data_IF_868634066106
#
_entry.id   IF_868634066106
#
_cell.length_a   1.000
_cell.length_b   1.000
_cell.length_c   1.000
_cell.angle_alpha   90.00
_cell.angle_beta   90.00
_cell.angle_gamma   90.00
#
_symmetry.space_group_name_H-M   'P 1'
#
loop_
_entity.id
_entity.type
_entity.pdbx_description
1 polymer ?
#
# COMPACT_ATOMS: atom_id res chain seq x y z
N UNK A 1 -4.85 -7.12 5.33
CA UNK A 1 -5.95 -7.17 6.05
C UNK A 1 -6.55 -8.63 5.16
N UNK A 2 -6.57 -8.91 3.96
CA UNK A 2 -7.37 -9.81 3.53
C UNK A 2 -6.39 -11.04 3.69
N UNK A 3 -5.07 -10.64 3.32
CA UNK A 3 -4.03 -11.99 3.65
C UNK A 3 -3.87 -12.87 5.00
N UNK A 4 -3.88 -11.81 5.67
CA UNK A 4 -3.26 -11.88 7.05
C UNK A 4 -5.17 -12.52 7.51
N UNK A 5 -6.53 -11.79 7.55
CA UNK A 5 -7.86 -12.62 7.72
C UNK A 5 -8.03 -13.88 7.02
N UNK A 6 -7.54 -14.46 6.08
CA UNK A 6 -7.92 -16.00 5.29
C UNK A 6 -6.52 -16.51 5.85
N UNK A 7 -5.29 -16.29 6.52
CA UNK A 7 -4.42 -16.90 6.92
C UNK A 7 -5.21 -17.63 8.70
N UNK A 8 -5.27 -16.66 9.16
CA UNK A 8 -6.52 -16.39 10.51
C UNK A 8 -7.43 -17.81 10.91
N UNK A 9 -8.53 -17.36 9.07
CA UNK A 9 -9.25 -18.65 8.71
C UNK A 9 -8.95 -19.96 8.76
N UNK A 10 -7.72 -19.98 8.88
CA UNK A 10 -7.06 -21.26 8.23
C UNK A 10 -6.80 -21.23 6.42
N UNK A 11 -6.97 -20.84 5.62
CA UNK A 11 -6.65 -21.05 4.79
C UNK A 11 -5.32 -20.84 4.46
N UNK A 12 -4.61 -21.79 3.61
CA UNK A 12 -3.39 -21.81 3.11
C UNK A 12 -2.99 -21.01 2.22
N UNK A 13 -2.46 -19.86 1.99
CA UNK A 13 -2.18 -18.68 1.91
C UNK A 13 -0.39 -18.63 2.05
N UNK A 14 0.19 -18.25 1.16
CA UNK A 14 1.23 -18.12 0.77
C UNK A 14 1.60 -17.10 -0.19
N UNK A 15 2.80 -16.40 -0.06
CA UNK A 15 3.46 -15.39 -1.24
C UNK A 15 4.57 -16.20 -2.14
N UNK A 16 3.99 -16.05 -3.20
CA UNK A 16 5.01 -16.97 -4.13
C UNK A 16 5.81 -16.40 -4.57
N UNK A 17 7.30 -16.42 -3.46
CA UNK A 17 8.36 -15.34 -3.74
C UNK A 17 9.74 -15.84 -4.87
N UNK A 18 9.28 -17.55 -5.37
CA UNK A 18 10.46 -17.84 -6.74
C UNK A 18 9.73 -17.35 -8.30
N UNK A 19 8.41 -16.64 -8.48
CA UNK A 19 7.93 -16.12 -9.29
C UNK A 19 8.71 -14.71 -10.03
N UNK A 20 9.49 -15.32 -11.14
CA UNK A 20 10.46 -14.19 -11.18
C UNK A 20 9.67 -14.01 -12.97
N UNK A 21 9.77 -12.15 -13.45
CA UNK A 21 10.30 -11.45 -12.76
C UNK A 21 8.66 -10.96 -11.72
N UNK A 22 9.24 -10.71 -10.23
CA UNK A 22 8.52 -10.60 -9.37
C UNK A 22 7.84 -8.72 -9.41
N UNK A 23 6.86 -8.47 -9.63
CA UNK A 23 6.49 -7.13 -9.60
C UNK A 23 6.08 -6.24 -8.16
N UNK A 24 6.32 -5.85 -7.80
CA UNK A 24 5.42 -5.24 -6.57
C UNK A 24 4.83 -3.98 -7.08
N UNK A 25 3.14 -3.59 -6.24
CA UNK A 25 2.81 -2.24 -6.88
C UNK A 25 2.68 -1.54 -5.63
N UNK A 26 3.54 -0.41 -4.94
CA UNK A 26 3.35 0.74 -3.97
C UNK A 26 2.03 1.43 -4.18
N UNK A 27 0.89 1.53 -3.40
CA UNK A 27 0.47 2.65 -3.72
C UNK A 27 0.31 3.62 -2.36
N UNK A 28 1.27 4.98 -2.20
CA UNK A 28 1.12 5.66 -1.05
C UNK A 28 -0.15 6.40 -0.65
N UNK A 29 -0.56 6.41 0.98
CA UNK A 29 -1.86 6.53 1.32
C UNK A 29 -1.13 8.01 1.94
N UNK A 30 -1.84 9.28 1.63
CA UNK A 30 -2.03 10.56 2.05
C UNK A 30 -2.78 10.84 2.84
N UNK A 31 -2.73 11.70 4.41
CA UNK A 31 -3.56 12.22 5.37
C UNK A 31 -3.53 13.77 4.84
N UNK A 32 -4.65 14.48 4.14
CA UNK A 32 -4.35 15.48 3.99
C UNK A 32 -5.76 16.55 5.35
N UNK A 33 -5.05 17.51 5.32
CA UNK A 33 -6.27 18.57 6.51
C UNK A 33 -6.92 19.41 5.63
N UNK A 34 -8.23 19.10 5.88
CA UNK A 34 -9.19 20.12 5.13
C UNK A 34 -8.84 21.73 5.65
N UNK A 35 -8.76 22.48 4.53
CA UNK A 35 -8.78 23.78 4.48
C UNK A 35 -9.46 24.62 5.62
N UNK A 36 -11.44 23.73 5.47
CA UNK A 36 -12.16 24.86 6.16
C UNK A 36 -12.30 23.90 7.54
N UNK A 37 -10.80 23.69 8.24
CA UNK A 37 -10.98 22.91 9.65
C UNK A 37 -10.99 23.87 10.49
N UNK A 38 -11.99 23.75 11.82
CA UNK A 38 -11.98 24.75 12.56
C UNK A 38 -10.94 23.97 14.01
N UNK A 39 -10.15 23.07 13.53
CA UNK A 39 -9.60 22.60 14.89
C UNK A 39 -8.35 22.30 14.03
N UNK A 40 -7.22 23.47 13.36
CA UNK A 40 -6.27 23.29 12.46
C UNK A 40 -5.25 22.58 13.17
N UNK A 41 -4.99 23.44 14.45
CA UNK A 41 -3.58 23.24 15.23
C UNK A 41 -4.03 21.37 15.80
N UNK A 42 -5.53 21.35 16.52
CA UNK A 42 -5.17 19.66 16.33
C UNK A 42 -5.08 18.73 15.27
N UNK A 43 -6.01 19.03 14.09
CA UNK A 43 -5.23 18.63 12.89
C UNK A 43 -3.95 18.02 12.86
N UNK A 44 -3.21 19.67 12.75
CA UNK A 44 -1.52 18.99 12.40
C UNK A 44 -1.29 18.09 13.76
N UNK A 45 -1.32 18.21 15.10
CA UNK A 45 -0.86 17.66 16.51
C UNK A 45 -1.27 16.06 15.56
N UNK A 46 -2.47 15.78 15.52
CA UNK A 46 -2.96 14.38 15.16
C UNK A 46 -2.34 13.87 13.89
N UNK A 47 -2.12 14.65 12.74
CA UNK A 47 -1.01 14.19 11.92
C UNK A 47 0.19 13.74 11.92
N UNK A 48 0.82 14.70 12.93
CA UNK A 48 2.21 13.89 13.42
C UNK A 48 2.56 13.11 14.36
N UNK A 49 1.57 12.66 15.45
CA UNK A 49 1.17 11.77 15.89
C UNK A 49 1.26 10.70 14.98
N UNK A 50 0.37 10.48 13.75
CA UNK A 50 0.47 9.53 12.88
C UNK A 50 1.71 9.03 12.22
N UNK A 51 2.53 9.97 12.77
CA UNK A 51 3.62 9.49 11.97
C UNK A 51 5.17 8.94 13.06
N UNK A 52 4.61 9.10 14.25
CA UNK A 52 5.13 8.23 14.89
C UNK A 52 4.90 6.92 15.30
N UNK A 53 5.75 6.17 15.55
CA UNK A 53 5.75 4.18 16.09
C UNK A 53 4.28 4.18 16.89
N UNK A 54 3.73 4.77 17.45
CA UNK A 54 2.29 4.68 18.23
C UNK A 54 1.51 4.99 17.46
N UNK A 55 1.70 5.93 16.90
CA UNK A 55 0.36 6.55 15.71
C UNK A 55 0.04 5.72 14.78
N UNK A 56 1.52 4.71 14.47
CA UNK A 56 1.65 3.80 13.25
C UNK A 56 1.43 2.13 13.27
N UNK A 57 1.31 1.83 14.57
CA UNK A 57 1.17 1.07 15.15
C UNK A 57 -0.01 -0.35 14.89
N UNK A 58 -1.11 0.67 14.61
CA UNK A 58 -2.53 -0.35 14.08
C UNK A 58 -2.01 -0.30 12.57
N UNK A 59 -1.92 0.40 11.66
CA UNK A 59 -1.43 -0.02 10.60
C UNK A 59 -0.55 -0.56 9.83
N UNK A 60 0.93 -0.97 10.82
CA UNK A 60 1.96 -1.77 10.93
C UNK A 60 0.97 -3.13 10.98
N UNK A 61 0.36 -3.04 11.99
CA UNK A 61 0.04 -4.55 12.48
C UNK A 61 -0.88 -5.00 11.18
N UNK A 62 -1.55 -4.48 10.23
CA UNK A 62 -2.04 -4.62 9.28
C UNK A 62 -1.33 -4.70 7.76
N UNK A 63 0.21 -4.73 8.02
CA UNK A 63 0.95 -5.32 7.39
C UNK A 63 1.30 -3.71 6.09
N UNK A 64 0.67 -2.66 6.27
CA UNK A 64 1.31 -1.25 5.64
C UNK A 64 3.09 -0.84 6.16
N UNK A 65 3.21 -0.13 4.96
CA UNK A 65 4.42 0.03 5.29
C UNK A 65 4.88 1.51 5.89
N UNK A 66 5.54 1.98 6.71
CA UNK A 66 5.52 3.55 7.30
C UNK A 66 6.90 3.77 5.81
N UNK A 67 6.27 5.55 5.77
CA UNK A 67 7.11 6.23 5.27
C UNK A 67 7.99 6.76 6.87
N UNK A 68 7.83 6.94 7.48
CA UNK A 68 8.92 6.91 8.53
C UNK A 68 10.16 6.07 8.74
N UNK A 69 11.10 6.21 8.17
CA UNK A 69 12.32 5.16 7.95
C UNK A 69 12.68 4.82 9.73
N UNK A 70 12.65 5.48 10.69
CA UNK A 70 12.82 4.82 11.82
C UNK A 70 11.89 4.44 13.01
N UNK A 71 10.51 4.37 12.28
CA UNK A 71 9.59 3.48 12.78
C UNK A 71 10.08 1.81 12.41
N UNK A 72 10.24 1.31 13.63
CA UNK A 72 9.96 -0.46 13.93
C UNK A 72 8.42 -0.93 13.30
N UNK A 73 9.05 -1.54 12.15
CA UNK A 73 7.66 -2.37 11.63
C UNK A 73 7.93 -3.63 12.25
N UNK A 74 6.87 -4.01 12.62
CA UNK A 74 6.61 -5.59 13.10
C UNK A 74 7.16 -6.43 11.33
N UNK A 75 7.59 -7.51 11.81
CA UNK A 75 8.29 -8.41 10.95
C UNK A 75 6.65 -9.42 10.77
N UNK A 76 6.55 -9.40 9.32
CA UNK A 76 5.46 -9.55 9.19
C UNK A 76 5.77 -10.15 7.33
N UNK A 77 5.16 -11.38 6.78
CA UNK A 77 5.90 -11.55 5.39
C UNK A 77 4.77 -10.83 4.62
N UNK A 78 4.16 -9.81 4.89
CA UNK A 78 3.87 -8.76 3.75
C UNK A 78 4.99 -7.51 4.26
N UNK A 79 5.41 -7.27 5.17
CA UNK A 79 6.30 -6.14 5.33
C UNK A 79 7.67 -6.50 4.91
N UNK A 80 7.74 -7.85 4.30
CA UNK A 80 9.01 -8.60 3.94
C UNK A 80 8.83 -8.21 2.30
N UNK A 81 7.85 -7.97 1.27
CA UNK A 81 7.63 -7.96 0.24
C UNK A 81 8.80 -7.09 -0.45
N UNK A 82 9.27 -6.05 -0.26
CA UNK A 82 9.83 -4.94 -0.99
C UNK A 82 11.45 -5.91 -1.34
N UNK A 83 11.57 -6.10 0.14
CA UNK A 83 12.93 -6.93 0.11
C UNK A 83 13.25 -8.18 -1.28
N UNK A 84 12.16 -8.55 -2.01
CA UNK A 84 12.66 -9.77 -2.65
C UNK A 84 11.61 -9.26 -3.95
N UNK A 85 10.83 -8.14 -4.55
CA UNK A 85 10.65 -7.76 -5.67
C UNK A 85 11.58 -7.40 -6.82
N UNK A 86 11.37 -7.96 -7.74
CA UNK A 86 12.49 -7.56 -8.90
C UNK A 86 12.39 -6.16 -9.20
N UNK A 87 11.53 -5.66 -9.01
CA UNK A 87 10.89 -4.18 -10.05
C UNK A 87 9.74 -3.23 -8.99
N UNK A 88 9.88 -2.22 -8.21
CA UNK A 88 8.83 -1.81 -7.58
C UNK A 88 7.98 -0.86 -8.33
N UNK A 89 6.81 -0.79 -8.32
CA UNK A 89 5.80 0.33 -9.03
C UNK A 89 5.38 1.22 -8.30
N UNK A 90 5.45 2.48 -8.38
CA UNK A 90 5.09 3.42 -7.25
C UNK A 90 3.88 4.01 -7.66
N UNK A 91 2.53 4.08 -7.07
CA UNK A 91 1.68 5.26 -8.09
C UNK A 91 1.66 6.47 -7.49
N UNK A 92 2.10 7.03 -8.97
CA UNK A 92 2.29 8.57 -8.21
C UNK A 92 0.50 9.28 -9.29
N UNK A 93 0.55 10.18 -8.69
CA UNK A 93 -0.29 11.21 -9.23
C UNK A 93 -0.74 11.29 -10.76
N UNK A 94 0.64 11.61 -11.28
CA UNK A 94 0.91 11.37 -12.31
C UNK A 94 1.02 10.34 -13.46
N UNK A 95 1.40 9.23 -12.95
CA UNK A 95 1.08 8.11 -13.25
C UNK A 95 -0.17 7.15 -13.59
N UNK A 96 -1.01 7.66 -12.68
CA UNK A 96 -2.47 7.25 -12.40
C UNK A 96 -3.26 8.56 -13.18
N UNK A 97 -3.36 9.32 -13.81
CA UNK A 97 -3.82 9.97 -14.98
C UNK A 97 -2.91 9.22 -16.54
N UNK A 98 -2.01 8.91 -16.59
CA UNK A 98 -1.63 8.48 -17.73
C UNK A 98 -2.46 6.96 -17.75
N UNK A 99 -2.19 5.94 -16.70
CA UNK A 99 -3.32 4.82 -16.92
C UNK A 99 -4.65 5.15 -17.01
N UNK A 100 -5.25 6.28 -16.17
CA UNK A 100 -6.49 6.38 -16.52
C UNK A 100 -6.84 6.81 -18.00
N UNK A 101 -6.04 7.43 -18.68
CA UNK A 101 -6.05 7.48 -20.32
C UNK A 101 -5.47 6.33 -20.73
N UNK A 102 -4.93 5.33 -20.58
CA UNK A 102 -5.14 3.93 -21.13
C UNK A 102 -6.41 2.70 -20.75
N UNK A 103 -6.70 3.25 -20.11
CA UNK A 103 -8.10 2.08 -19.06
C UNK A 103 -8.62 1.38 -20.20
N UNK A 104 -9.49 2.03 -21.38
CA UNK A 104 -9.82 1.93 -22.29
C UNK A 104 -8.92 0.78 -23.55
N UNK A 105 -8.01 1.50 -23.48
CA UNK A 105 -6.89 0.15 -24.38
C UNK A 105 -6.80 -1.27 -23.82
N UNK A 106 -6.74 -0.74 -22.21
CA UNK A 106 -6.45 -2.31 -20.78
C UNK A 106 -7.76 -3.11 -21.36
N UNK A 107 -8.78 -2.23 -21.47
CA UNK A 107 -10.09 -3.28 -21.39
C UNK A 107 -10.38 -4.05 -22.43
N UNK A 108 -10.19 -3.13 -23.79
CA UNK A 108 -10.07 -4.09 -25.23
C UNK A 108 -9.14 -4.93 -25.12
N UNK A 109 -7.88 -5.14 -24.85
CA UNK A 109 -6.78 -5.65 -24.99
C UNK A 109 -7.39 -7.19 -23.69
N UNK A 110 -8.39 -6.82 -22.53
CA UNK A 110 -8.48 -7.81 -22.19
C UNK A 110 -9.65 -8.61 -23.21
N UNK A 111 -11.07 -7.66 -23.25
CA UNK A 111 -12.10 -8.40 -24.04
C UNK A 111 -11.67 -9.06 -25.16
N UNK A 112 -10.65 -8.76 -25.61
CA UNK A 112 -10.07 -9.55 -26.96
C UNK A 112 -9.19 -10.90 -26.56
N UNK A 113 -9.06 -10.94 -25.56
CA UNK A 113 -7.90 -11.57 -25.31
C UNK A 113 -8.28 -13.37 -24.28
N UNK A 114 -9.53 -12.91 -23.72
CA UNK A 114 -11.00 -13.22 -22.53
C UNK A 114 -11.38 -14.66 -23.44
N UNK A 115 -11.81 -15.28 -25.03
CA UNK A 115 -11.82 -16.06 -25.15
C UNK A 115 -11.00 -17.41 -25.40
#
# INVERSE_FOLDING_TARGET
AIFRDAKKDGYGMGICKELKPWIGQLTPRVAVIAAGTKSPNTAKLFARFMMTEEGMAPQLGDGKISTNTEAKMPESEVSGIVNFVDRLYVNHSETTQDDFAKLQDWQDFWLSNSR
#
